data_IF_364735472096
#
_entry.id   IF_364735472096
#
_cell.length_a   1.000
_cell.length_b   1.000
_cell.length_c   1.000
_cell.angle_alpha   90.00
_cell.angle_beta   90.00
_cell.angle_gamma   90.00
#
_symmetry.space_group_name_H-M   'P 1'
#
loop_
_entity.id
_entity.type
_entity.pdbx_description
1 polymer ?
#
# COMPACT_ATOMS: atom_id res chain seq x y z
N UNK A 1 -11.15 -9.75 -13.74
CA UNK A 1 -10.08 -9.66 -12.52
C UNK A 1 -11.47 -9.08 -11.49
N UNK A 2 -11.59 -8.09 -11.54
CA UNK A 2 -12.26 -7.69 -9.78
C UNK A 2 -13.62 -8.36 -10.01
N UNK A 3 -14.45 -9.32 -11.02
CA UNK A 3 -16.08 -9.79 -10.93
C UNK A 3 -17.08 -8.94 -10.87
N UNK A 4 -16.86 -8.15 -12.02
CA UNK A 4 -18.31 -7.45 -12.16
C UNK A 4 -18.87 -7.97 -12.78
N UNK A 5 -20.74 -6.86 -12.61
CA UNK A 5 -21.56 -7.75 -13.10
C UNK A 5 -22.35 -6.88 -13.70
N UNK A 6 -23.72 -7.01 -13.97
CA UNK A 6 -24.63 -5.71 -14.22
C UNK A 6 -25.37 -5.14 -12.89
N UNK A 7 -25.33 -6.57 -11.95
CA UNK A 7 -26.11 -5.92 -10.72
C UNK A 7 -24.99 -5.44 -9.84
N UNK A 8 -24.09 -4.84 -10.18
CA UNK A 8 -23.19 -3.94 -9.84
C UNK A 8 -23.42 -2.31 -9.52
N UNK A 9 -23.40 -1.60 -8.21
CA UNK A 9 -23.24 -0.22 -8.40
C UNK A 9 -21.68 0.07 -7.59
N UNK A 10 -20.95 0.77 -8.44
CA UNK A 10 -19.78 1.42 -8.29
C UNK A 10 -20.00 2.53 -7.93
N UNK A 11 -18.81 1.99 -6.53
CA UNK A 11 -18.31 3.76 -6.07
C UNK A 11 -17.20 4.38 -6.30
N UNK A 12 -16.58 4.96 -7.42
CA UNK A 12 -14.90 4.96 -7.20
C UNK A 12 -14.42 6.04 -6.71
N UNK A 13 -14.46 5.81 -5.89
CA UNK A 13 -13.50 7.15 -5.03
C UNK A 13 -12.32 7.37 -5.67
N UNK A 14 -11.58 6.60 -6.29
CA UNK A 14 -10.21 7.14 -7.00
C UNK A 14 -10.27 8.18 -8.11
N UNK A 15 -9.49 9.13 -8.13
CA UNK A 15 -9.61 10.18 -9.07
C UNK A 15 -9.83 9.90 -10.53
N UNK A 16 -10.73 10.23 -11.57
CA UNK A 16 -10.55 9.73 -12.87
C UNK A 16 -9.12 10.00 -13.32
N UNK A 17 -8.33 11.27 -13.36
CA UNK A 17 -6.81 11.77 -13.64
C UNK A 17 -6.31 10.84 -13.23
N UNK A 18 -6.44 9.87 -12.30
CA UNK A 18 -5.25 8.51 -11.92
C UNK A 18 -5.29 7.38 -12.40
N UNK A 19 -4.81 7.48 -13.81
CA UNK A 19 -4.96 5.80 -14.07
C UNK A 19 -6.59 4.84 -14.76
N UNK A 20 -7.75 6.36 -15.10
CA UNK A 20 -8.87 6.78 -15.20
C UNK A 20 -9.48 5.56 -13.91
N UNK A 21 -9.35 6.27 -12.50
CA UNK A 21 -9.87 5.60 -11.64
C UNK A 21 -9.68 3.99 -11.61
N UNK A 22 -8.49 3.52 -12.26
CA UNK A 22 -7.85 2.03 -11.87
C UNK A 22 -9.50 1.40 -12.92
N UNK A 23 -9.41 2.20 -14.13
CA UNK A 23 -10.20 1.30 -15.34
C UNK A 23 -11.74 0.92 -14.97
N UNK A 24 -11.88 1.50 -13.71
CA UNK A 24 -13.60 1.22 -13.34
C UNK A 24 -14.75 1.33 -13.97
N UNK A 25 -14.45 2.91 -14.69
CA UNK A 25 -15.26 2.99 -15.75
C UNK A 25 -15.67 2.32 -17.00
N UNK A 26 -14.40 1.46 -17.48
CA UNK A 26 -14.49 0.91 -18.66
C UNK A 26 -14.90 -0.40 -18.30
N UNK A 27 -14.43 -1.28 -17.08
CA UNK A 27 -15.00 -2.25 -16.75
C UNK A 27 -16.41 -2.72 -16.47
N UNK A 28 -17.17 -1.62 -15.63
CA UNK A 28 -18.14 -1.37 -15.51
C UNK A 28 -19.48 -0.67 -16.55
N UNK A 29 -18.65 -0.30 -17.25
CA UNK A 29 -19.69 0.09 -18.93
C UNK A 29 -19.92 -1.16 -19.72
N UNK A 30 -18.37 -2.11 -20.04
CA UNK A 30 -18.74 -3.06 -20.42
C UNK A 30 -19.55 -4.35 -19.69
N UNK A 31 -19.52 -4.27 -18.24
CA UNK A 31 -20.71 -5.07 -17.33
C UNK A 31 -21.83 -4.65 -17.52
N UNK A 32 -22.63 -3.41 -17.75
CA UNK A 32 -23.79 -2.53 -17.19
C UNK A 32 -24.17 -1.89 -16.04
N UNK A 33 -22.70 -2.10 -15.33
CA UNK A 33 -22.97 -1.63 -14.06
C UNK A 33 -23.18 -0.39 -13.72
N UNK A 34 -24.23 0.04 -12.70
CA UNK A 34 -24.72 1.47 -12.16
C UNK A 34 -23.19 1.88 -11.67
N UNK A 35 -23.08 3.27 -11.70
CA UNK A 35 -21.81 4.54 -11.07
C UNK A 35 -22.38 5.25 -10.21
N UNK A 36 -22.22 5.22 -9.01
CA UNK A 36 -22.46 6.40 -7.95
C UNK A 36 -20.80 7.51 -8.13
N UNK A 37 -21.08 8.23 -8.90
CA UNK A 37 -20.04 9.30 -8.60
C UNK A 37 -19.74 10.34 -7.29
N UNK A 38 -18.73 10.16 -6.33
CA UNK A 38 -19.01 10.84 -5.23
C UNK A 38 -18.38 12.46 -5.51
N UNK A 39 -17.85 12.64 -6.48
CA UNK A 39 -17.65 14.25 -7.17
C UNK A 39 -16.39 14.73 -5.71
N UNK A 40 -16.47 15.78 -5.33
CA UNK A 40 -15.91 16.30 -4.49
C UNK A 40 -15.68 16.33 -2.92
N UNK A 41 -16.62 15.25 -2.43
CA UNK A 41 -17.06 14.75 -1.62
C UNK A 41 -16.43 13.43 -0.89
N UNK A 42 -15.39 13.41 -0.54
CA UNK A 42 -14.55 12.58 -0.26
C UNK A 42 -14.47 12.11 1.17
N UNK A 43 -14.92 13.01 1.93
CA UNK A 43 -14.65 12.69 3.63
C UNK A 43 -15.29 11.76 4.22
N UNK A 44 -15.10 10.94 5.23
CA UNK A 44 -15.58 9.94 5.47
C UNK A 44 -17.01 10.08 6.22
N UNK A 45 -17.66 10.59 6.54
CA UNK A 45 -18.93 10.99 6.49
C UNK A 45 -19.95 11.39 5.66
N UNK A 46 -19.57 11.65 4.04
CA UNK A 46 -19.26 11.74 2.98
C UNK A 46 -20.03 10.44 1.96
N UNK A 47 -18.96 9.77 2.50
CA UNK A 47 -18.38 8.50 1.76
C UNK A 47 -19.66 7.98 2.62
N UNK A 48 -19.29 7.55 3.98
CA UNK A 48 -20.55 6.76 4.79
C UNK A 48 -21.64 7.08 4.52
N UNK A 49 -22.23 8.30 4.52
CA UNK A 49 -23.41 8.87 3.85
C UNK A 49 -24.26 7.99 2.43
N UNK A 50 -22.77 8.32 1.74
CA UNK A 50 -23.35 7.63 0.14
C UNK A 50 -23.72 6.23 0.28
N UNK A 51 -22.95 5.29 1.17
CA UNK A 51 -22.66 4.04 0.96
C UNK A 51 -23.93 3.72 1.27
N UNK A 52 -24.51 4.39 2.86
CA UNK A 52 -25.71 3.98 3.82
C UNK A 52 -26.47 3.88 2.77
N UNK A 53 -27.07 5.46 1.85
CA UNK A 53 -28.15 5.50 1.12
C UNK A 53 -28.19 5.05 -0.35
N UNK A 54 -27.17 4.92 -0.88
CA UNK A 54 -27.56 4.83 -2.51
C UNK A 54 -26.96 2.80 -2.48
N UNK A 55 -26.15 2.17 -1.53
CA UNK A 55 -26.33 0.72 -1.47
C UNK A 55 -25.01 0.38 -2.62
N UNK A 56 -23.81 1.22 -2.59
CA UNK A 56 -23.08 0.65 -3.77
C UNK A 56 -22.31 -0.96 -3.19
N UNK A 57 -21.99 -1.62 -4.31
CA UNK A 57 -21.95 -3.04 -4.06
C UNK A 57 -20.32 -3.03 -4.16
N UNK A 58 -19.30 -2.17 -4.81
CA UNK A 58 -18.39 -2.14 -4.49
C UNK A 58 -17.32 -1.38 -4.65
N UNK A 59 -16.48 -0.55 -3.95
CA UNK A 59 -15.99 1.04 -3.99
C UNK A 59 -14.24 0.74 -4.25
N UNK A 60 -13.82 2.12 -4.64
CA UNK A 60 -12.23 1.83 -4.85
C UNK A 60 -11.83 3.19 -4.01
N UNK A 61 -10.64 2.77 -3.38
CA UNK A 61 -9.91 4.22 -3.02
C UNK A 61 -8.70 3.75 -2.67
N UNK A 62 -7.85 4.51 -2.05
CA UNK A 62 -6.01 4.82 -1.52
C UNK A 62 -6.84 4.68 -0.21
N UNK A 63 -5.26 3.83 0.85
CA UNK A 63 -5.46 3.23 2.18
C UNK A 63 -5.90 4.48 2.83
N UNK A 64 -5.90 5.41 2.44
CA UNK A 64 -5.44 7.14 4.00
C UNK A 64 -7.40 7.08 3.78
N UNK A 65 -8.30 6.71 2.42
CA UNK A 65 -9.77 7.07 2.77
C UNK A 65 -10.18 6.16 3.33
N UNK A 66 -9.78 4.61 3.26
CA UNK A 66 -10.26 3.51 4.00
C UNK A 66 -9.77 3.83 5.43
N UNK A 67 -8.97 4.10 6.05
CA UNK A 67 -8.48 4.15 7.49
C UNK A 67 -9.61 5.18 7.90
N UNK A 68 -9.94 6.36 6.85
CA UNK A 68 -10.38 7.52 7.74
C UNK A 68 -12.07 6.87 8.01
N UNK A 69 -12.29 6.19 6.71
CA UNK A 69 -13.56 5.62 7.00
C UNK A 69 -13.81 4.52 7.68
N UNK A 70 -13.28 3.93 8.29
CA UNK A 70 -12.78 2.90 9.32
C UNK A 70 -12.78 3.54 10.63
N UNK A 71 -12.46 4.65 11.00
CA UNK A 71 -12.49 5.02 12.35
C UNK A 71 -13.67 5.67 12.45
N UNK A 72 -14.66 6.46 11.07
CA UNK A 72 -15.78 6.83 11.35
C UNK A 72 -16.70 6.03 11.68
N UNK A 73 -17.01 5.02 10.63
CA UNK A 73 -18.03 4.21 11.01
C UNK A 73 -17.91 3.27 12.61
N UNK A 74 -16.41 2.67 12.80
CA UNK A 74 -16.38 2.62 14.44
C UNK A 74 -17.38 3.22 15.16
N UNK A 75 -17.19 4.50 15.57
CA UNK A 75 -17.80 5.39 15.65
C UNK A 75 -19.02 6.07 15.99
N UNK A 76 -19.74 5.25 14.86
CA UNK A 76 -21.43 5.71 14.15
C UNK A 76 -21.55 4.17 13.92
N UNK A 77 -22.84 4.37 13.97
CA UNK A 77 -23.87 2.94 13.75
C UNK A 77 -23.60 3.18 12.18
N UNK A 78 -22.99 2.84 11.50
CA UNK A 78 -22.87 3.10 9.79
C UNK A 78 -23.11 1.70 9.43
N UNK A 79 -24.07 1.30 8.60
CA UNK A 79 -24.24 0.13 7.85
C UNK A 79 -23.87 0.10 6.52
N UNK A 80 -22.86 -0.49 5.98
CA UNK A 80 -21.60 -0.50 5.21
C UNK A 80 -21.88 -2.10 4.26
N UNK A 81 -23.01 -2.85 4.77
CA UNK A 81 -23.37 -4.25 4.63
C UNK A 81 -23.22 -4.45 2.98
N UNK A 82 -24.09 -3.60 2.18
CA UNK A 82 -23.78 -3.58 0.52
C UNK A 82 -22.32 -3.41 0.05
N UNK A 83 -21.40 -3.44 0.45
CA UNK A 83 -19.89 -3.79 -0.21
C UNK A 83 -20.21 -4.87 0.35
N UNK A 84 -19.75 -5.61 -1.07
CA UNK A 84 -19.55 -7.18 -1.34
C UNK A 84 -17.66 -7.44 -0.87
N UNK A 85 -17.08 -6.14 -1.91
CA UNK A 85 -15.60 -5.95 -0.98
C UNK A 85 -14.77 -4.54 -1.66
N UNK A 86 -14.23 -4.08 -0.84
CA UNK A 86 -13.52 -2.61 -1.32
C UNK A 86 -12.02 -2.96 -1.90
N UNK A 87 -11.98 -2.22 -3.18
CA UNK A 87 -10.30 -2.28 -3.68
C UNK A 87 -10.21 -1.14 -2.87
N UNK A 88 -8.58 -1.68 -2.99
CA UNK A 88 -7.79 -0.84 -2.13
C UNK A 88 -6.23 -0.92 -2.76
N UNK A 89 -5.51 -0.20 -3.31
CA UNK A 89 -4.13 -0.22 -3.87
C UNK A 89 -3.20 1.32 -3.78
N UNK A 90 -2.39 1.33 -4.69
CA UNK A 90 -1.38 2.73 -4.63
C UNK A 90 -0.71 3.41 -3.52
N UNK A 91 -0.18 2.04 -2.28
CA UNK A 91 0.06 2.22 -1.34
C UNK A 91 0.43 1.05 -0.64
N UNK A 92 0.71 0.95 0.16
CA UNK A 92 0.29 -0.75 1.19
C UNK A 92 -0.04 -0.65 1.91
N UNK A 93 -1.07 -1.33 1.59
CA UNK A 93 -2.19 -1.67 2.79
C UNK A 93 -1.84 -2.27 4.46
N UNK A 94 -2.52 -1.83 5.25
CA UNK A 94 -2.41 -1.57 6.49
C UNK A 94 -3.29 -2.90 7.27
N UNK A 95 -1.78 -4.30 7.42
CA UNK A 95 -3.24 -5.43 8.01
C UNK A 95 -4.13 -5.24 9.00
N UNK A 96 -3.92 -4.51 9.78
CA UNK A 96 -4.99 -4.07 10.71
C UNK A 96 -6.26 -3.30 10.35
N UNK A 97 -6.23 -2.50 8.91
CA UNK A 97 -7.20 -2.20 8.66
C UNK A 97 -7.87 -3.52 7.86
N UNK A 98 -7.34 -3.94 6.94
CA UNK A 98 -7.69 -5.18 6.66
C UNK A 98 -8.63 -5.75 7.52
N UNK A 99 -7.95 -6.44 8.49
CA UNK A 99 -8.75 -6.83 9.70
C UNK A 99 -9.88 -5.80 10.53
N UNK A 100 -9.72 -4.78 10.64
CA UNK A 100 -10.88 -4.21 10.49
C UNK A 100 -11.74 -4.12 9.94
N UNK A 101 -12.12 -4.61 8.82
CA UNK A 101 -12.75 -4.27 7.68
C UNK A 101 -13.58 -5.84 7.45
N UNK A 102 -12.94 -6.70 8.38
CA UNK A 102 -13.63 -8.10 7.71
C UNK A 102 -14.01 -8.42 9.30
N UNK A 103 -13.30 -8.25 10.16
CA UNK A 103 -13.64 -8.93 11.29
C UNK A 103 -14.72 -8.36 12.07
N UNK A 104 -15.09 -6.65 11.72
CA UNK A 104 -16.10 -5.49 12.56
C UNK A 104 -17.18 -5.66 11.48
N UNK A 105 -16.61 -5.47 9.96
CA UNK A 105 -18.08 -5.40 9.01
C UNK A 105 -18.16 -5.92 7.98
N UNK A 106 -17.33 -7.45 8.12
CA UNK A 106 -17.99 -8.53 7.13
C UNK A 106 -17.13 -8.11 5.33
N UNK A 107 -16.75 -7.17 5.37
CA UNK A 107 -16.62 -6.86 4.26
C UNK A 107 -14.75 -7.10 4.04
N UNK A 108 -14.39 -7.62 2.99
CA UNK A 108 -12.60 -7.41 2.40
C UNK A 108 -12.29 -6.69 1.74
N UNK A 109 -11.10 -6.27 2.25
CA UNK A 109 -10.34 -5.45 1.07
C UNK A 109 -9.44 -6.23 0.62
N UNK A 110 -9.48 -6.10 -0.59
CA UNK A 110 -8.94 -6.64 -1.57
C UNK A 110 -7.89 -5.18 -2.35
N UNK A 111 -6.65 -6.05 -2.21
CA UNK A 111 -5.20 -5.07 -2.48
C UNK A 111 -5.19 -5.34 -3.95
N UNK A 112 -5.44 -4.27 -4.62
CA UNK A 112 -4.59 -4.47 -5.77
C UNK A 112 -3.11 -3.73 -6.31
N UNK A 113 -1.69 -4.27 -7.26
CA UNK A 113 -1.22 -3.74 -7.19
C UNK A 113 -1.12 -3.73 -8.90
N UNK A 114 -0.47 -2.72 -9.03
CA UNK A 114 -0.28 -1.91 -10.44
C UNK A 114 0.12 -0.59 -10.46
N UNK A 115 0.42 -0.07 -11.90
CA UNK A 115 0.84 1.54 -12.18
C UNK A 115 0.04 1.91 -12.93
N UNK A 116 0.32 3.13 -13.86
CA UNK A 116 -0.16 3.72 -15.00
C UNK A 116 0.67 2.83 -16.32
N UNK A 117 1.47 2.26 -16.13
CA UNK A 117 1.86 1.52 -17.45
C UNK A 117 1.74 0.25 -17.29
N UNK A 118 0.99 -0.50 -16.33
CA UNK A 118 -0.07 -1.32 -16.04
C UNK A 118 -1.08 -1.48 -16.83
N UNK A 119 -1.64 -0.88 -17.05
CA UNK A 119 -3.19 0.24 -17.37
C UNK A 119 -4.39 -0.41 -16.54
N UNK A 120 -4.29 -0.37 -15.54
CA UNK A 120 -3.48 -0.17 -14.44
C UNK A 120 -3.18 -1.64 -13.60
N UNK A 121 -3.55 -2.79 -13.37
CA UNK A 121 -3.51 -3.83 -13.00
C UNK A 121 -2.84 -4.89 -13.41
N UNK A 122 -1.98 -5.03 -12.16
CA UNK A 122 -1.03 -6.10 -12.93
C UNK A 122 -1.04 -7.32 -11.78
N UNK A 123 -1.60 -7.11 -10.83
CA UNK A 123 -2.26 -8.28 -9.56
C UNK A 123 -2.93 -8.02 -8.51
N UNK A 124 -3.79 -8.98 -8.11
CA UNK A 124 -5.21 -8.76 -7.60
C UNK A 124 -4.92 -9.69 -6.26
N UNK A 125 -4.89 -9.29 -5.01
CA UNK A 125 -5.16 -9.84 -3.62
C UNK A 125 -6.38 -10.65 -3.32
N UNK A 126 -6.64 -12.05 -4.48
CA UNK A 126 -7.73 -13.04 -3.81
C UNK A 126 -7.18 -14.27 -3.05
N UNK A 127 -7.91 -14.80 -2.34
CA UNK A 127 -7.60 -15.91 -1.71
C UNK A 127 -7.94 -16.48 -2.82
N UNK A 128 -6.89 -18.23 -2.50
CA UNK A 128 -7.25 -18.91 -3.37
C UNK A 128 -8.85 -19.91 -3.35
N UNK A 129 -9.22 -20.22 -4.29
CA UNK A 129 -10.72 -20.85 -4.29
C UNK A 129 -10.46 -22.08 -3.03
N UNK A 130 -11.22 -22.14 -1.75
CA UNK A 130 -11.57 -23.10 -0.86
C UNK A 130 -10.54 -22.43 0.39
N UNK A 131 -10.20 -21.15 0.80
CA UNK A 131 -9.52 -20.57 1.65
C UNK A 131 -9.99 -20.93 3.07
N UNK A 132 -10.00 -21.28 4.20
CA UNK A 132 -10.71 -21.14 5.41
C UNK A 132 -10.38 -19.62 5.58
N UNK A 133 -11.70 -19.04 6.40
CA UNK A 133 -11.81 -18.06 6.77
C UNK A 133 -10.69 -17.65 7.70
N UNK A 134 -10.32 -18.07 8.79
CA UNK A 134 -9.11 -17.68 9.49
C UNK A 134 -7.93 -17.62 8.92
N UNK A 135 -7.80 -18.14 7.20
CA UNK A 135 -6.52 -17.59 6.98
C UNK A 135 -6.48 -16.57 5.50
N UNK A 136 -7.93 -16.21 5.50
CA UNK A 136 -8.17 -15.47 4.26
C UNK A 136 -7.39 -14.22 4.30
N UNK A 137 -7.06 -13.77 5.44
CA UNK A 137 -6.36 -12.64 6.01
C UNK A 137 -4.94 -12.12 5.03
N UNK A 138 -4.18 -13.86 5.61
CA UNK A 138 -2.70 -13.60 4.76
C UNK A 138 -2.66 -13.41 3.57
N UNK A 139 -4.02 -14.58 2.78
CA UNK A 139 -3.78 -13.59 1.14
C UNK A 139 -3.88 -11.94 0.54
N UNK A 140 -5.44 -11.64 1.81
CA UNK A 140 -5.64 -10.77 1.34
C UNK A 140 -4.40 -9.33 1.87
N UNK A 141 -3.62 -9.85 2.50
CA UNK A 141 -2.60 -8.88 3.06
C UNK A 141 -0.98 -9.29 2.43
N UNK A 142 -1.61 -10.03 0.90
CA UNK A 142 -0.20 -10.07 0.19
C UNK A 142 -0.71 -8.83 -0.80
N UNK A 143 0.76 -8.93 -1.71
CA UNK A 143 0.16 -7.03 -3.07
C UNK A 143 -0.62 -8.14 -4.01
N UNK A 144 -1.00 -9.51 -4.45
CA UNK A 144 -1.81 -9.85 -5.22
C UNK A 144 -1.28 -11.21 -5.76
N UNK A 145 -1.75 -11.84 -6.28
CA UNK A 145 -1.63 -12.71 -7.50
C UNK A 145 -1.33 -12.03 -8.49
N UNK A 146 -0.51 -12.45 -9.87
CA UNK A 146 0.15 -11.59 -10.69
C UNK A 146 -1.53 -12.20 -11.87
N UNK A 147 -1.77 -10.99 -12.72
CA UNK A 147 -3.24 -11.48 -13.37
C UNK A 147 -3.09 -12.54 -14.30
N UNK A 148 -3.79 -13.04 -15.19
CA UNK A 148 -3.80 -14.02 -16.18
C UNK A 148 -3.91 -12.79 -17.75
N UNK A 149 -2.28 -13.03 -18.32
CA UNK A 149 -2.16 -12.28 -18.90
C UNK A 149 -0.97 -11.57 -18.83
N UNK A 150 -0.33 -11.21 -17.69
CA UNK A 150 0.88 -10.35 -17.00
C UNK A 150 1.68 -11.57 -16.90
N UNK A 151 3.07 -11.72 -17.63
CA UNK A 151 4.19 -12.35 -17.04
C UNK A 151 5.05 -10.98 -16.26
N UNK A 152 5.51 -12.28 -15.04
CA UNK A 152 6.43 -11.51 -13.31
C UNK A 152 7.39 -12.41 -14.08
N UNK A 153 8.72 -11.73 -13.39
CA UNK A 153 9.99 -12.04 -13.41
C UNK A 153 10.59 -11.65 -11.99
N UNK A 154 11.13 -11.90 -11.36
CA UNK A 154 11.71 -11.01 -10.09
C UNK A 154 13.73 -11.36 -10.28
N UNK A 155 14.00 -10.16 -10.37
CA UNK A 155 15.84 -9.94 -10.63
C UNK A 155 16.58 -9.16 -9.63
N UNK A 156 17.54 -9.83 -9.59
CA UNK A 156 18.55 -9.33 -8.59
C UNK A 156 20.17 -9.22 -9.48
N UNK A 157 19.77 -7.77 -10.16
CA UNK A 157 20.45 -6.92 -11.29
C UNK A 157 20.33 -7.99 -12.84
N UNK A 158 21.42 -8.97 -13.25
CA UNK A 158 21.17 -9.46 -14.24
C UNK A 158 20.37 -11.21 -13.85
N UNK A 159 20.32 -11.56 -12.52
CA UNK A 159 19.91 -12.75 -12.43
C UNK A 159 18.28 -13.07 -12.05
N UNK A 160 17.91 -13.72 -12.47
CA UNK A 160 16.65 -14.18 -12.17
C UNK A 160 16.41 -15.05 -10.94
N UNK A 161 15.71 -14.55 -10.31
CA UNK A 161 15.15 -15.40 -8.90
C UNK A 161 14.40 -16.10 -8.47
N UNK A 162 14.02 -17.37 -7.52
CA UNK A 162 12.66 -18.24 -8.11
C UNK A 162 11.85 -17.57 -7.19
N UNK A 163 11.15 -18.10 -7.02
CA UNK A 163 9.90 -17.08 -6.49
C UNK A 163 9.23 -18.81 -5.78
N UNK A 164 10.26 -18.54 -4.73
CA UNK A 164 10.20 -19.30 -3.40
C UNK A 164 9.65 -18.52 -2.33
N UNK A 165 9.50 -17.59 -2.31
CA UNK A 165 8.43 -16.49 -1.33
C UNK A 165 9.42 -15.70 -0.36
N UNK A 166 10.70 -16.27 -0.74
CA UNK A 166 11.94 -15.49 0.13
C UNK A 166 12.80 -14.81 -0.26
N UNK A 167 13.42 -15.72 -1.37
CA UNK A 167 14.30 -14.39 -2.66
C UNK A 167 13.55 -12.90 -2.93
N UNK A 168 14.61 -11.92 -2.45
CA UNK A 168 13.76 -10.67 -2.67
C UNK A 168 14.51 -10.19 -3.88
N UNK A 169 13.89 -9.41 -4.95
CA UNK A 169 14.43 -8.92 -6.15
C UNK A 169 13.54 -7.72 -6.57
N UNK A 170 13.99 -6.86 -7.55
CA UNK A 170 13.18 -5.82 -8.59
C UNK A 170 12.25 -6.83 -9.32
N UNK A 171 11.09 -6.50 -9.24
CA UNK A 171 9.51 -6.92 -10.04
C UNK A 171 9.54 -6.11 -10.98
N UNK A 172 9.96 -7.36 -12.41
CA UNK A 172 9.56 -6.87 -13.72
C UNK A 172 8.51 -7.34 -14.44
N UNK A 173 7.64 -6.92 -15.30
CA UNK A 173 6.49 -7.17 -15.81
C UNK A 173 6.74 -7.14 -17.61
N UNK A 174 5.76 -8.22 -17.95
CA UNK A 174 5.20 -7.64 -19.30
C UNK A 174 4.11 -8.15 -19.22
N UNK A 175 3.45 -7.65 -20.97
CA UNK A 175 2.06 -8.46 -21.58
C UNK A 175 1.49 -7.23 -22.54
N UNK A 176 -0.04 -7.80 -22.85
CA UNK A 176 -0.46 -7.26 -23.74
C UNK A 176 -0.79 -5.73 -23.33
N UNK A 177 -1.09 -5.66 -22.46
CA UNK A 177 -1.48 -4.37 -21.85
C UNK A 177 -0.47 -3.31 -20.75
N UNK A 178 0.68 -3.95 -20.37
CA UNK A 178 1.72 -3.85 -20.09
C UNK A 178 2.21 -2.58 -21.10
N UNK A 179 2.76 -1.26 -20.88
CA UNK A 179 3.80 -0.71 -22.06
C UNK A 179 5.20 -0.99 -22.13
N UNK A 180 5.24 -0.88 -23.23
CA UNK A 180 6.97 -1.53 -23.69
C UNK A 180 7.65 -0.24 -24.37
N UNK A 181 7.18 0.58 -24.21
CA UNK A 181 8.03 1.79 -24.02
C UNK A 181 7.39 3.35 -23.59
N UNK A 182 8.15 4.43 -22.75
CA UNK A 182 7.46 6.04 -23.14
C UNK A 182 7.34 6.23 -24.91
N UNK A 183 7.01 7.77 -23.92
CA UNK A 183 7.19 8.48 -25.63
C UNK A 183 8.12 9.01 -25.76
N UNK A 184 8.42 8.78 -27.04
CA UNK A 184 10.11 8.90 -27.42
C UNK A 184 11.21 8.46 -27.17
N UNK A 185 11.20 6.91 -26.72
CA UNK A 185 11.74 6.48 -25.66
C UNK A 185 12.76 6.92 -24.57
N UNK A 186 11.33 7.93 -24.19
CA UNK A 186 12.35 8.21 -22.47
C UNK A 186 12.03 7.09 -21.46
N UNK A 187 13.37 7.53 -21.23
CA UNK A 187 13.82 6.79 -19.95
C UNK A 187 13.84 4.93 -20.47
N UNK A 188 14.96 4.45 -21.16
CA UNK A 188 14.97 3.63 -21.58
C UNK A 188 15.49 2.31 -20.84
N UNK A 189 16.08 2.70 -19.78
CA UNK A 189 16.46 2.15 -19.11
C UNK A 189 16.08 1.31 -17.94
N UNK A 190 13.97 2.46 -18.24
CA UNK A 190 13.18 1.34 -17.00
C UNK A 190 12.89 -0.13 -18.06
N UNK A 191 13.19 -0.42 -19.40
CA UNK A 191 13.32 -1.51 -20.30
C UNK A 191 14.13 -2.53 -20.18
N UNK A 192 14.19 -3.69 -20.13
CA UNK A 192 15.15 -4.72 -19.84
C UNK A 192 14.41 -5.88 -20.78
N UNK A 193 15.31 -6.05 -21.64
CA UNK A 193 15.00 -7.37 -22.94
C UNK A 193 12.89 -7.34 -22.90
N UNK A 194 12.42 -6.35 -23.43
CA UNK A 194 11.26 -6.46 -23.35
C UNK A 194 10.18 -6.43 -21.84
N UNK A 195 10.64 -6.50 -21.21
CA UNK A 195 10.18 -6.48 -19.72
C UNK A 195 10.44 -4.77 -18.85
N UNK A 196 9.47 -4.54 -18.26
CA UNK A 196 9.19 -3.10 -17.73
C UNK A 196 9.69 -2.82 -16.33
N UNK A 197 11.05 -2.56 -15.56
CA UNK A 197 11.38 -2.73 -14.63
C UNK A 197 10.11 -1.68 -13.76
N UNK A 198 9.49 -2.38 -12.79
CA UNK A 198 8.66 -1.57 -12.26
C UNK A 198 9.11 -0.65 -11.12
N UNK A 199 10.40 -0.93 -10.80
CA UNK A 199 11.04 -0.22 -9.17
C UNK A 199 10.52 -0.36 -8.11
N UNK A 200 9.63 -1.66 -7.98
CA UNK A 200 9.07 -2.04 -7.06
C UNK A 200 9.72 -3.32 -6.68
N UNK A 201 9.98 -3.76 -5.65
CA UNK A 201 11.13 -4.75 -4.38
C UNK A 201 10.51 -5.58 -3.79
N UNK A 202 10.07 -6.65 -3.90
CA UNK A 202 9.60 -7.80 -3.17
C UNK A 202 9.74 -9.22 -3.47
N UNK A 203 9.33 -10.33 -2.39
CA UNK A 203 9.10 -11.82 -2.78
C UNK A 203 7.84 -11.84 -3.83
N UNK A 204 7.86 -13.24 -4.28
CA UNK A 204 7.06 -13.76 -4.71
C UNK A 204 6.87 -15.36 -4.38
N UNK A 205 5.88 -16.08 -3.87
CA UNK A 205 5.48 -17.15 -3.93
C UNK A 205 5.28 -18.27 -4.94
N UNK A 206 5.67 -19.52 -4.74
CA UNK A 206 5.33 -20.55 -5.72
C UNK A 206 3.84 -20.43 -6.60
N UNK A 207 3.07 -19.66 -5.50
CA UNK A 207 1.49 -19.70 -6.21
C UNK A 207 1.45 -18.55 -7.17
N UNK A 208 2.58 -17.38 -6.91
CA UNK A 208 2.76 -16.53 -7.79
C UNK A 208 1.61 -15.55 -7.38
N UNK A 209 2.00 -15.52 -5.53
CA UNK A 209 1.80 -14.01 -5.04
C UNK A 209 2.69 -13.14 -5.24
N UNK A 210 2.46 -12.14 -4.44
CA UNK A 210 3.43 -10.95 -4.64
C UNK A 210 3.26 -10.34 -3.41
N UNK A 211 4.95 -9.83 -2.56
CA UNK A 211 4.65 -9.31 -1.45
C UNK A 211 5.65 -7.99 -1.61
N UNK A 212 5.13 -7.25 -1.94
CA UNK A 212 6.16 -5.82 -2.18
C UNK A 212 6.83 -5.78 -0.70
N UNK A 213 7.97 -5.39 -0.66
CA UNK A 213 8.47 -4.65 0.98
C UNK A 213 9.12 -3.99 0.51
N UNK A 214 9.09 -3.22 -0.70
CA UNK A 214 9.23 -1.58 -1.08
C UNK A 214 9.43 -1.54 -2.40
N UNK A 215 9.76 0.00 -2.22
CA UNK A 215 10.60 0.98 -3.90
C UNK A 215 11.98 0.61 -3.64
N UNK A 216 12.21 0.29 -4.85
CA UNK A 216 14.02 0.42 -4.96
C UNK A 216 14.59 1.49 -4.61
N UNK A 217 14.08 2.64 -4.95
CA UNK A 217 14.22 4.09 -4.41
C UNK A 217 14.38 3.96 -2.90
N UNK A 218 12.79 3.47 -2.61
CA UNK A 218 12.55 3.91 -0.77
C UNK A 218 13.29 2.68 0.08
N UNK A 219 13.77 1.69 -0.31
CA UNK A 219 14.42 0.74 0.17
C UNK A 219 15.55 1.32 1.35
N UNK A 220 15.81 1.04 2.55
CA UNK A 220 16.83 1.39 3.09
C UNK A 220 17.90 0.47 3.25
N UNK A 221 19.12 1.07 2.47
CA UNK A 221 20.52 0.04 2.59
C UNK A 221 21.56 0.29 3.82
N UNK A 222 21.11 -0.31 5.10
CA UNK A 222 21.75 -0.58 6.08
C UNK A 222 22.48 -2.00 5.88
N UNK A 223 24.10 -1.23 5.69
CA UNK A 223 25.24 -2.15 6.14
C UNK A 223 25.19 -3.31 5.11
N UNK A 224 24.53 -2.91 4.06
CA UNK A 224 24.61 -4.01 3.00
C UNK A 224 23.60 -4.91 3.09
N UNK A 225 22.63 -4.86 3.40
CA UNK A 225 21.30 -5.48 3.76
C UNK A 225 20.31 -4.45 3.72
N UNK A 226 18.58 -4.81 3.48
CA UNK A 226 17.66 -4.16 3.02
C UNK A 226 16.75 -4.11 4.23
N UNK A 227 16.49 -3.29 4.52
CA UNK A 227 15.44 -2.77 5.80
C UNK A 227 13.86 -2.36 4.52
N UNK A 228 13.02 -2.73 5.20
CA UNK A 228 11.71 -2.27 4.39
C UNK A 228 11.36 -1.18 5.14
N UNK A 229 11.13 0.07 4.21
CA UNK A 229 10.16 1.14 5.13
C UNK A 229 8.64 0.79 5.41
N UNK A 230 8.51 0.14 4.37
CA UNK A 230 7.16 0.10 4.50
C UNK A 230 6.25 -0.96 5.48
N UNK A 231 6.86 -2.23 6.05
CA UNK A 231 7.04 -3.38 6.94
C UNK A 231 6.74 -2.37 8.43
N UNK A 232 8.29 -1.40 8.62
CA UNK A 232 8.47 -0.55 9.50
C UNK A 232 6.82 0.46 10.00
N UNK A 233 6.19 1.02 8.99
CA UNK A 233 5.21 2.10 8.38
C UNK A 233 4.13 0.83 9.00
N UNK A 234 3.49 -0.27 8.55
CA UNK A 234 2.61 -1.43 8.59
C UNK A 234 2.72 -1.44 10.52
N UNK A 235 3.84 -1.93 10.90
CA UNK A 235 3.83 -1.98 12.27
C UNK A 235 3.22 -1.29 13.07
N UNK A 236 4.14 0.06 12.73
CA UNK A 236 4.40 1.38 13.66
C UNK A 236 2.64 1.67 13.37
N UNK A 237 1.77 1.81 12.40
CA UNK A 237 0.63 2.08 12.22
C UNK A 237 -0.43 1.10 13.15
N UNK A 238 -0.07 -0.11 13.25
CA UNK A 238 -0.71 -0.66 13.79
C UNK A 238 -0.75 -0.63 15.32
N UNK A 239 0.25 0.33 16.24
CA UNK A 239 -0.08 0.73 17.19
C UNK A 239 -0.96 1.75 17.99
N UNK A 240 -1.85 1.40 18.64
CA UNK A 240 -2.92 1.77 19.32
C UNK A 240 -2.85 3.77 19.21
N UNK A 241 -1.73 4.15 19.42
CA UNK A 241 -1.39 5.10 19.50
C UNK A 241 -1.37 6.39 18.38
N UNK A 242 -1.41 5.20 17.53
CA UNK A 242 0.06 6.04 15.98
C UNK A 242 -1.36 6.04 15.40
N UNK A 243 -1.16 7.44 14.97
CA UNK A 243 -2.52 7.87 13.77
C UNK A 243 -1.85 7.32 12.34
N UNK A 244 -0.90 7.96 11.88
CA UNK A 244 -0.31 7.76 10.51
C UNK A 244 1.64 7.40 10.95
N UNK A 245 1.97 6.69 9.90
CA UNK A 245 3.48 6.26 10.19
C UNK A 245 4.45 6.91 9.02
N UNK A 246 5.66 7.10 8.24
CA UNK A 246 6.19 6.83 7.42
C UNK A 246 7.94 7.29 7.81
N UNK A 247 8.22 6.20 6.97
CA UNK A 247 9.88 6.09 7.58
C UNK A 247 10.62 6.14 5.97
N UNK A 248 11.55 6.95 6.47
CA UNK A 248 12.25 7.13 5.14
C UNK A 248 14.04 6.55 5.90
N UNK A 249 14.74 5.97 4.94
CA UNK A 249 16.30 5.66 4.98
C UNK A 249 16.91 7.39 4.89
N UNK A 250 18.01 7.66 6.31
CA UNK A 250 19.16 9.07 6.11
C UNK A 250 20.28 8.78 6.56
N UNK A 251 21.09 9.51 6.15
CA UNK A 251 22.16 8.70 5.70
C UNK A 251 22.97 8.22 7.28
N UNK A 252 24.11 7.57 7.45
CA UNK A 252 24.63 7.05 8.60
C UNK A 252 25.65 6.74 8.02
N UNK A 253 26.90 6.95 8.77
CA UNK A 253 28.40 7.16 8.56
C UNK A 253 29.02 5.59 8.91
N UNK A 254 28.34 4.80 9.79
CA UNK A 254 28.68 3.32 9.66
C UNK A 254 28.00 2.25 9.27
N UNK A 255 26.57 2.61 8.71
CA UNK A 255 25.60 2.07 7.76
C UNK A 255 25.19 2.33 6.64
N UNK A 256 25.52 3.12 6.05
CA UNK A 256 25.60 4.08 4.91
C UNK A 256 23.77 4.69 5.16
N UNK A 257 22.60 3.89 5.05
CA UNK A 257 21.38 4.46 5.76
C UNK A 257 21.12 4.31 7.41
N UNK A 258 20.17 4.50 7.97
CA UNK A 258 19.66 4.21 8.77
C UNK A 258 17.70 4.57 8.67
N UNK A 259 17.39 3.90 9.25
CA UNK A 259 15.76 3.99 9.32
C UNK A 259 15.45 5.56 10.45
N UNK A 260 15.23 6.64 9.39
CA UNK A 260 13.94 7.54 10.84
C UNK A 260 12.62 7.23 10.67
N UNK A 261 12.30 7.16 11.64
CA UNK A 261 10.61 6.81 12.19
C UNK A 261 9.74 8.14 12.08
N UNK A 262 9.11 8.70 11.11
CA UNK A 262 8.28 9.96 11.11
C UNK A 262 6.88 9.38 11.79
N UNK A 263 6.10 9.97 12.86
CA UNK A 263 5.03 9.60 13.23
C UNK A 263 4.23 10.34 13.80
N UNK A 264 2.79 10.66 13.18
CA UNK A 264 1.84 11.52 13.71
C UNK A 264 0.88 10.46 14.76
N UNK A 265 0.45 11.43 16.07
CA UNK A 265 0.13 10.73 17.50
C UNK A 265 -0.98 10.85 17.01
N UNK A 266 -2.01 9.61 17.97
CA UNK A 266 -3.49 10.14 17.95
C UNK A 266 -4.04 11.22 18.89
N UNK A 267 -5.17 11.93 18.85
CA UNK A 267 -5.55 12.88 19.77
C UNK A 267 -5.33 11.92 21.12
N UNK A 268 -4.78 12.30 22.13
CA UNK A 268 -4.61 12.23 23.57
C UNK A 268 -3.61 10.99 23.92
N UNK A 269 -2.58 10.31 22.66
CA UNK A 269 -1.99 9.68 22.86
C UNK A 269 -0.95 9.61 23.91
N UNK A 270 0.08 8.94 24.46
CA UNK A 270 0.92 9.32 25.21
C UNK A 270 2.08 8.07 24.95
N UNK A 271 2.04 7.60 24.08
CA UNK A 271 3.20 7.06 23.93
C UNK A 271 4.57 7.36 23.78
N UNK A 272 5.79 6.95 24.17
CA UNK A 272 6.59 7.64 24.33
C UNK A 272 7.32 6.88 22.61
N UNK A 273 8.65 7.75 21.86
CA UNK A 273 9.08 6.44 20.85
C UNK A 273 9.96 5.60 21.37
N UNK A 274 10.24 5.27 23.07
CA UNK A 274 11.08 4.34 23.19
C UNK A 274 10.03 3.16 23.38
N UNK A 275 9.13 3.20 23.53
CA UNK A 275 7.51 1.86 24.10
C UNK A 275 7.26 2.64 22.63
N UNK A 276 7.22 3.17 21.47
CA UNK A 276 6.99 2.96 19.99
C UNK A 276 8.38 1.47 18.98
N UNK A 277 9.16 2.00 19.41
CA UNK A 277 10.84 1.16 19.79
C UNK A 277 10.61 -0.35 20.21
N UNK A 278 10.16 -0.15 21.84
CA UNK A 278 9.62 -1.54 22.11
C UNK A 278 8.65 -2.69 21.24
N UNK A 279 7.58 -1.82 20.81
CA UNK A 279 6.31 -2.41 19.98
C UNK A 279 7.08 -2.84 18.68
N UNK A 280 8.08 -2.55 18.43
CA UNK A 280 8.64 -3.02 16.99
C UNK A 280 9.54 -3.73 17.42
N UNK A 281 9.92 -4.32 18.08
CA UNK A 281 11.41 -5.07 18.56
C UNK A 281 10.65 -6.32 18.37
N UNK A 282 9.34 -7.03 18.74
CA UNK A 282 8.29 -8.12 18.68
C UNK A 282 8.50 -8.42 17.67
N UNK A 283 8.49 -7.54 16.52
CA UNK A 283 7.44 -7.40 15.12
C UNK A 283 8.74 -7.67 13.57
N UNK A 284 10.10 -7.24 14.16
CA UNK A 284 11.12 -6.85 13.48
C UNK A 284 12.52 -7.10 13.79
N UNK A 285 13.30 -7.58 12.82
CA UNK A 285 14.76 -7.76 13.19
C UNK A 285 15.09 -6.44 14.19
N UNK A 286 16.22 -7.24 15.37
CA UNK A 286 16.33 -5.64 15.87
C UNK A 286 17.37 -5.40 14.92
N UNK A 287 18.03 -5.19 14.25
CA UNK A 287 18.67 -4.25 13.52
C UNK A 287 17.94 -3.15 12.58
N UNK A 288 16.79 -3.67 12.18
CA UNK A 288 15.90 -3.10 11.42
C UNK A 288 15.06 -1.70 12.52
N UNK A 289 15.18 -1.71 14.07
CA UNK A 289 15.17 -1.15 14.69
C UNK A 289 15.36 0.65 14.40
N UNK A 290 14.16 1.65 14.57
CA UNK A 290 14.78 3.12 14.02
C UNK A 290 15.53 3.62 15.20
N UNK A 291 16.62 4.54 14.98
CA UNK A 291 17.07 5.14 16.63
C UNK A 291 17.15 6.18 16.21
N UNK A 292 16.43 7.09 15.44
CA UNK A 292 15.88 8.31 14.67
C UNK A 292 14.48 8.22 14.71
N UNK A 293 14.15 9.03 15.37
CA UNK A 293 12.71 9.61 15.30
C UNK A 293 11.91 10.49 15.17
N UNK A 294 11.17 11.27 14.77
CA UNK A 294 10.25 12.37 14.78
C UNK A 294 8.84 12.33 15.16
N UNK A 295 8.62 13.86 15.68
CA UNK A 295 6.77 13.96 15.66
C UNK A 295 6.37 14.51 14.41
N UNK A 296 5.50 14.35 13.57
CA UNK A 296 4.76 15.32 12.53
C UNK A 296 3.48 15.46 13.10
N UNK A 297 2.89 16.48 12.50
CA UNK A 297 1.25 17.37 13.07
C UNK A 297 0.80 16.70 11.45
N UNK A 298 1.38 16.28 10.58
CA UNK A 298 0.67 15.77 9.36
C UNK A 298 1.97 15.09 8.63
N UNK A 299 1.75 13.88 7.86
CA UNK A 299 2.45 13.69 6.97
C UNK A 299 2.49 13.77 5.54
N UNK A 300 3.41 14.38 4.94
CA UNK A 300 3.03 14.99 3.31
C UNK A 300 2.64 14.10 2.38
N UNK A 301 1.56 14.26 1.66
CA UNK A 301 0.60 13.41 0.47
C UNK A 301 1.15 13.97 -0.51
N UNK A 302 0.71 13.35 -1.55
CA UNK A 302 0.33 13.66 -3.10
C UNK A 302 -0.89 13.90 -3.59
N UNK A 303 -1.42 14.49 -4.55
CA UNK A 303 -2.68 14.88 -5.10
C UNK A 303 -3.70 14.01 -5.02
N UNK A 304 -3.36 12.41 -5.29
CA UNK A 304 -3.92 11.60 -5.29
C UNK A 304 -3.86 10.96 -3.81
N UNK A 305 -3.72 11.27 -2.56
CA UNK A 305 -3.23 10.89 -1.29
C UNK A 305 -2.12 10.20 -0.81
N UNK A 306 -1.75 9.46 -1.30
CA UNK A 306 -0.57 8.85 -1.54
C UNK A 306 0.75 9.39 -0.17
N UNK A 307 1.55 9.00 0.34
CA UNK A 307 2.88 9.29 1.40
C UNK A 307 3.56 9.94 0.37
N UNK A 308 4.45 11.01 0.31
CA UNK A 308 5.27 11.73 -0.19
C UNK A 308 6.57 11.55 0.60
N UNK A 309 7.28 10.57 0.38
CA UNK A 309 8.76 10.67 1.30
C UNK A 309 9.35 11.67 0.75
N UNK A 310 9.51 12.04 -0.77
CA UNK A 310 10.35 12.94 -1.45
C UNK A 310 10.65 14.15 -0.96
N UNK A 311 9.17 14.90 -0.70
CA UNK A 311 8.98 16.12 0.47
C UNK A 311 9.41 15.88 1.63
N UNK A 312 8.86 14.71 2.23
CA UNK A 312 9.64 14.35 3.50
C UNK A 312 11.44 14.58 3.45
N UNK A 313 11.81 13.56 2.84
CA UNK A 313 13.22 13.42 2.66
C UNK A 313 14.27 14.75 2.24
N UNK A 314 13.13 16.07 1.66
CA UNK A 314 13.88 16.64 1.59
C UNK A 314 13.51 17.88 2.67
N UNK A 315 12.43 17.73 3.67
CA UNK A 315 12.05 19.15 4.99
C UNK A 315 13.35 18.06 5.99
N UNK A 316 13.72 16.80 5.88
CA UNK A 316 14.49 16.22 6.59
C UNK A 316 15.73 17.14 6.50
N UNK A 317 16.41 16.92 5.13
CA UNK A 317 17.54 17.54 4.74
C UNK A 317 17.80 18.82 4.82
N UNK A 318 16.76 19.76 4.81
CA UNK A 318 16.96 21.20 5.01
C UNK A 318 16.73 21.51 6.61
N UNK A 319 16.90 20.38 7.67
CA UNK A 319 16.70 20.55 9.09
C UNK A 319 15.31 21.18 9.67
N UNK A 320 13.96 21.23 8.67
CA UNK A 320 12.76 21.33 8.81
C UNK A 320 11.93 20.18 10.28
N UNK A 321 12.49 19.17 9.93
CA UNK A 321 12.23 18.11 11.38
C UNK A 321 12.84 18.20 12.05
N UNK A 322 12.26 17.95 13.20
CA UNK A 322 13.05 17.73 14.56
C UNK A 322 13.40 16.47 14.93
N UNK A 323 14.30 15.88 14.76
CA UNK A 323 15.34 14.36 14.96
C UNK A 323 15.26 13.99 16.26
N UNK A 324 14.95 13.19 16.81
CA UNK A 324 15.22 13.02 18.40
C UNK A 324 15.96 11.14 18.09
N UNK A 325 17.46 11.28 18.49
CA UNK A 325 17.86 10.06 19.31
C UNK A 325 17.77 9.17 20.11
N UNK A 326 16.82 7.88 19.98
CA UNK A 326 16.77 7.27 21.20
C UNK A 326 17.96 6.31 21.46
N UNK A 327 18.99 6.39 22.40
CA UNK A 327 20.33 5.16 22.26
C UNK A 327 19.29 3.94 22.62
N UNK A 328 20.52 3.36 22.03
CA UNK A 328 20.76 1.83 21.69
C UNK A 328 20.74 1.53 23.98
N UNK A 329 19.82 0.74 24.55
CA UNK A 329 19.58 0.55 25.97
C UNK A 329 20.31 -1.14 25.44
N UNK A 330 21.95 -1.43 25.94
CA UNK A 330 22.46 -2.32 25.63
C UNK A 330 21.86 -3.78 26.46
#
# INVERSE_FOLDING_TARGET
>A
AVGLTEDDKILPIVPMFHANAWGFPYSGWFCGADFLMPDRYLQANCVAAMITSERPTISAAVPTIWNELLRYIDTHSIDISSLRYVCCGGSAVPRSMQEGYLKRHNVRVVQGWGMTETSPLAALSRPPRGTPPDEEIDWLNTSGRVMPGVELRLMDGETELPWDGQAVGEIEVRGPWVTGSYYLDEAPEKFHEGWLRTGDVGTVSAKGYIRITDRAKDVIKSGGEWISSMDLENHLIAHPDVLEAVVIGVPDERWDERPLACVVMKPGAKASFDQLREFLSTRVARWWLPERWALLETVPKTSVGKLDKKVLRKQVANGEIHEVLISQNS
#
